data_IF_586917960445
#
_entry.id   IF_586917960445
#
_cell.length_a   1.000
_cell.length_b   1.000
_cell.length_c   1.000
_cell.angle_alpha   90.00
_cell.angle_beta   90.00
_cell.angle_gamma   90.00
#
_symmetry.space_group_name_H-M   'P 1'
#
loop_
_entity.id
_entity.type
_entity.pdbx_description
1 polymer ?
#
# COMPACT_ATOMS: atom_id res chain seq x y z
N UNK A 1 17.03 -39.40 27.31
CA UNK A 1 18.39 -38.50 26.96
C UNK A 1 17.46 -37.27 26.75
N UNK A 2 17.45 -36.09 27.71
CA UNK A 2 16.99 -34.90 27.63
C UNK A 2 18.01 -33.97 26.72
N UNK A 3 17.68 -33.67 25.65
CA UNK A 3 18.33 -32.59 24.74
C UNK A 3 17.95 -31.28 25.54
N UNK A 4 18.33 -30.99 26.26
CA UNK A 4 18.51 -28.87 27.20
C UNK A 4 19.09 -28.60 25.66
N UNK A 5 18.33 -28.46 24.31
CA UNK A 5 18.47 -27.49 23.21
C UNK A 5 18.67 -26.03 23.57
N UNK A 6 20.05 -25.62 23.39
CA UNK A 6 19.98 -23.82 23.44
C UNK A 6 18.53 -22.90 23.08
N UNK A 7 18.01 -22.47 23.92
CA UNK A 7 16.90 -21.64 23.47
C UNK A 7 17.26 -19.94 22.91
N UNK A 8 16.78 -19.36 22.19
CA UNK A 8 16.56 -18.18 22.06
C UNK A 8 16.14 -17.03 22.72
N UNK A 9 16.70 -16.55 22.95
CA UNK A 9 16.12 -15.20 24.06
C UNK A 9 15.15 -14.47 23.24
N UNK A 10 13.60 -13.89 23.59
CA UNK A 10 13.08 -13.91 23.37
C UNK A 10 12.56 -11.92 23.18
N UNK A 11 13.66 -11.66 24.16
CA UNK A 11 14.06 -10.15 24.60
C UNK A 11 14.27 -9.01 23.38
N UNK A 12 13.67 -8.23 23.47
CA UNK A 12 13.87 -7.40 22.42
C UNK A 12 15.49 -6.51 22.56
N UNK A 13 16.27 -6.74 21.41
CA UNK A 13 17.60 -6.17 21.74
C UNK A 13 18.48 -7.17 22.22
N UNK A 14 18.23 -8.55 21.87
CA UNK A 14 18.86 -10.02 22.62
C UNK A 14 18.42 -11.03 21.53
N UNK A 15 19.69 -11.23 21.10
CA UNK A 15 19.75 -12.47 20.19
C UNK A 15 20.51 -13.80 20.68
N UNK A 16 20.92 -13.61 21.87
CA UNK A 16 21.85 -15.07 22.59
C UNK A 16 20.57 -16.00 22.77
N UNK A 17 21.54 -16.96 22.57
CA UNK A 17 20.95 -18.54 22.49
C UNK A 17 21.33 -18.42 24.24
N UNK A 18 20.66 -19.08 25.21
CA UNK A 18 20.94 -20.05 26.37
C UNK A 18 20.16 -21.00 27.02
N UNK A 19 20.32 -21.64 27.99
CA UNK A 19 20.06 -22.65 28.46
C UNK A 19 19.74 -22.63 29.66
N UNK A 20 18.52 -23.04 30.47
CA UNK A 20 18.08 -22.62 31.58
C UNK A 20 19.01 -23.19 33.02
N UNK A 21 20.07 -23.78 32.47
CA UNK A 21 21.02 -23.88 33.44
C UNK A 21 21.85 -23.07 33.68
N UNK A 22 22.16 -22.00 32.16
CA UNK A 22 23.24 -21.11 32.58
C UNK A 22 22.54 -19.46 32.01
N UNK A 23 21.79 -19.73 32.91
CA UNK A 23 21.18 -18.10 32.70
C UNK A 23 21.08 -17.15 33.88
N UNK A 24 22.20 -16.73 34.41
CA UNK A 24 22.35 -15.16 35.16
C UNK A 24 21.45 -14.64 34.75
N UNK A 25 21.29 -13.62 36.10
CA UNK A 25 20.61 -12.41 36.44
C UNK A 25 20.85 -11.04 35.71
N UNK A 26 21.91 -11.00 35.03
CA UNK A 26 22.37 -10.32 34.54
C UNK A 26 23.52 -10.37 33.03
N UNK A 27 22.87 -11.64 32.47
CA UNK A 27 23.82 -12.14 31.04
C UNK A 27 22.66 -11.57 30.09
N UNK A 28 21.57 -11.24 30.22
CA UNK A 28 20.67 -10.62 28.74
C UNK A 28 20.59 -8.94 29.17
N UNK A 29 21.09 -8.47 27.60
CA UNK A 29 20.95 -7.51 27.54
C UNK A 29 19.81 -7.14 26.83
N UNK A 30 18.90 -6.20 26.87
CA UNK A 30 17.88 -5.70 26.33
C UNK A 30 17.05 -4.22 26.15
N UNK A 31 15.91 -3.91 25.81
CA UNK A 31 15.23 -2.98 25.58
C UNK A 31 13.59 -3.46 26.13
N UNK A 32 12.80 -2.02 27.03
CA UNK A 32 11.86 -2.61 27.33
C UNK A 32 10.89 -2.32 26.24
N UNK A 33 10.19 -1.30 25.46
CA UNK A 33 9.55 -1.17 24.30
C UNK A 33 10.24 -0.38 23.23
N UNK A 34 9.62 -0.13 22.25
CA UNK A 34 10.06 0.82 21.07
C UNK A 34 8.71 2.06 21.49
N UNK A 35 9.13 3.21 21.10
CA UNK A 35 8.24 4.06 20.92
C UNK A 35 8.54 4.99 19.30
N UNK A 36 7.19 5.21 18.54
CA UNK A 36 7.66 5.32 17.17
C UNK A 36 6.77 7.02 17.37
N UNK A 37 7.23 8.17 17.31
CA UNK A 37 6.66 9.70 17.19
C UNK A 37 7.57 10.20 16.35
N UNK A 38 6.61 11.46 15.40
CA UNK A 38 7.38 12.34 14.57
C UNK A 38 8.65 11.64 13.59
N UNK A 39 8.14 10.54 13.03
CA UNK A 39 9.23 10.04 12.29
C UNK A 39 10.35 8.93 12.72
N UNK A 40 10.56 9.29 14.43
CA UNK A 40 11.75 8.63 15.07
C UNK A 40 11.05 7.75 15.78
N UNK A 41 12.18 6.63 15.89
CA UNK A 41 11.71 5.38 16.49
C UNK A 41 13.02 5.58 18.11
N UNK A 42 12.18 5.02 18.94
CA UNK A 42 12.77 5.90 20.08
C UNK A 42 12.53 4.74 21.50
N UNK A 43 13.82 4.11 22.42
CA UNK A 43 13.47 3.35 23.17
C UNK A 43 13.11 3.92 24.38
N UNK A 44 11.94 3.52 24.71
CA UNK A 44 11.33 4.38 26.19
C UNK A 44 11.95 4.12 27.38
N UNK A 45 13.03 2.91 27.35
CA UNK A 45 14.01 2.88 28.48
C UNK A 45 14.93 3.47 28.66
N UNK A 46 15.84 4.22 27.57
CA UNK A 46 17.18 4.84 27.82
C UNK A 46 16.82 5.84 27.06
N UNK A 47 15.96 6.06 26.19
CA UNK A 47 15.67 7.45 24.98
C UNK A 47 16.56 7.90 23.86
N UNK A 48 17.17 6.47 24.04
CA UNK A 48 18.17 6.01 22.56
C UNK A 48 16.91 6.09 21.41
N UNK A 49 17.20 7.21 20.44
CA UNK A 49 16.44 7.25 19.02
C UNK A 49 17.49 7.18 17.97
N UNK A 50 16.48 7.03 16.78
CA UNK A 50 17.32 6.59 15.49
C UNK A 50 16.10 7.50 13.89
N UNK A 51 16.34 7.51 12.94
CA UNK A 51 15.49 8.19 12.30
C UNK A 51 15.94 6.71 11.36
N UNK A 52 16.32 6.36 11.52
CA UNK A 52 17.24 5.16 10.43
C UNK A 52 16.64 3.48 11.28
N UNK A 53 15.72 2.34 10.85
CA UNK A 53 15.07 1.31 11.23
C UNK A 53 16.50 0.21 11.72
N UNK A 54 17.15 0.35 10.78
CA UNK A 54 18.20 -1.02 10.98
C UNK A 54 19.28 -0.70 12.43
N UNK A 55 19.61 0.68 11.92
CA UNK A 55 20.25 1.58 13.43
C UNK A 55 19.59 1.76 14.58
N UNK A 56 18.33 1.74 14.24
CA UNK A 56 17.14 1.67 15.83
C UNK A 56 17.23 0.19 16.47
N UNK A 57 17.21 -0.95 15.60
CA UNK A 57 17.03 -2.44 15.94
C UNK A 57 18.80 -2.75 16.46
N UNK A 58 19.95 -1.92 15.68
CA UNK A 58 21.27 -1.84 16.49
C UNK A 58 21.59 -1.20 17.91
N UNK A 59 20.67 -0.86 18.33
CA UNK A 59 21.04 0.42 19.31
C UNK A 59 21.59 -1.11 20.88
N UNK A 60 22.59 -0.98 21.55
CA UNK A 60 22.61 -2.13 22.35
C UNK A 60 21.40 -2.27 23.61
N UNK A 61 21.14 -3.18 23.95
CA UNK A 61 20.06 -2.97 25.17
C UNK A 61 20.32 -2.14 26.48
N UNK A 62 19.44 -1.74 27.20
CA UNK A 62 19.71 -0.66 27.60
C UNK A 62 19.58 -1.31 29.58
N UNK A 63 19.14 -2.25 29.33
CA UNK A 63 18.43 -3.42 30.69
C UNK A 63 18.88 -4.55 30.64
N UNK A 64 19.29 -5.16 31.97
CA UNK A 64 20.02 -6.41 32.26
C UNK A 64 19.05 -7.07 32.82
N UNK A 65 18.66 -8.63 33.00
CA UNK A 65 17.84 -9.59 33.20
C UNK A 65 18.48 -10.89 33.06
N UNK A 66 17.57 -11.97 33.52
CA UNK A 66 17.61 -13.76 32.91
C UNK A 66 16.93 -13.48 31.55
N UNK A 67 17.83 -14.26 30.83
CA UNK A 67 17.04 -14.41 29.25
C UNK A 67 16.11 -15.12 29.39
N UNK A 68 14.80 -15.00 28.75
CA UNK A 68 13.34 -15.52 28.72
C UNK A 68 13.04 -16.07 27.46
N UNK A 69 12.76 -17.03 27.20
CA UNK A 69 11.85 -17.64 25.75
C UNK A 69 10.42 -17.01 25.80
N UNK A 70 9.71 -16.34 26.75
CA UNK A 70 8.69 -15.63 26.53
C UNK A 70 8.86 -14.34 25.90
N UNK A 71 7.65 -13.70 24.82
CA UNK A 71 7.28 -12.78 23.91
C UNK A 71 6.81 -11.46 25.19
N UNK A 72 7.91 -10.74 25.29
CA UNK A 72 7.57 -9.57 25.86
C UNK A 72 6.06 -9.21 25.31
N UNK A 73 4.92 -9.18 26.11
CA UNK A 73 3.74 -8.16 25.55
C UNK A 73 4.09 -7.16 25.47
N UNK A 74 4.47 -6.44 24.29
CA UNK A 74 4.29 -4.74 24.44
C UNK A 74 2.73 -4.30 24.41
N UNK A 75 3.09 -3.74 26.07
CA UNK A 75 1.37 -3.12 26.13
C UNK A 75 1.47 -2.21 25.22
N UNK A 76 0.20 -2.25 24.62
CA UNK A 76 -0.25 -1.38 23.60
C UNK A 76 -0.49 -0.24 24.40
N UNK A 77 0.14 0.76 23.08
CA UNK A 77 -0.26 2.57 24.15
C UNK A 77 -1.97 2.06 24.22
N UNK A 78 -2.25 2.38 25.20
CA UNK A 78 -3.98 2.51 25.89
C UNK A 78 -3.63 3.87 25.24
N UNK A 79 -5.60 3.96 24.72
CA UNK A 79 -5.84 5.43 23.86
C UNK A 79 -5.51 6.53 24.13
N UNK A 80 -4.52 7.15 23.48
CA UNK A 80 -3.79 8.13 24.00
C UNK A 80 -5.46 9.45 24.50
N UNK A 81 -5.32 10.02 25.83
CA UNK A 81 -6.10 10.56 26.25
C UNK A 81 -6.27 11.57 24.91
N UNK A 82 -7.45 12.25 24.83
CA UNK A 82 -8.02 13.10 23.52
C UNK A 82 -7.50 14.66 24.15
N UNK A 83 -7.00 15.63 22.78
CA UNK A 83 -5.91 16.52 23.23
C UNK A 83 -7.05 17.23 24.26
N UNK A 84 -6.97 17.76 24.93
CA UNK A 84 -8.03 18.99 26.19
C UNK A 84 -8.34 19.82 25.00
N UNK A 85 -9.48 19.93 24.57
CA UNK A 85 -10.07 20.91 23.51
C UNK A 85 -9.29 22.55 23.93
N UNK A 86 -8.64 23.46 23.55
CA UNK A 86 -8.56 24.84 22.97
C UNK A 86 -9.95 25.35 22.22
N UNK A 87 -9.80 26.33 23.32
CA UNK A 87 -11.10 27.08 22.54
C UNK A 87 -10.88 27.75 21.50
N UNK A 88 -11.63 27.02 20.37
CA UNK A 88 -11.74 27.58 18.83
C UNK A 88 -12.25 28.91 19.17
N UNK A 89 -11.58 30.27 19.11
CA UNK A 89 -12.59 31.27 18.52
C UNK A 89 -13.70 31.06 17.51
N UNK A 90 -14.57 32.14 17.28
CA UNK A 90 -15.63 31.80 16.26
C UNK A 90 -15.07 32.43 14.94
N UNK A 91 -15.11 31.33 14.04
CA UNK A 91 -14.55 31.34 12.27
C UNK A 91 -16.22 32.46 12.43
N UNK A 92 -16.23 33.75 12.38
CA UNK A 92 -17.86 34.57 11.35
C UNK A 92 -17.54 34.19 9.89
N UNK A 93 -18.09 33.05 9.47
CA UNK A 93 -18.47 33.14 8.12
C UNK A 93 -19.15 34.14 7.03
N UNK A 94 -17.65 34.81 7.05
CA UNK A 94 -18.11 35.83 6.25
C UNK A 94 -18.48 35.70 4.98
N UNK A 95 -19.48 35.17 3.92
CA UNK A 95 -19.42 34.98 2.86
C UNK A 95 -19.58 35.26 1.67
N UNK A 96 -18.55 36.78 1.84
CA UNK A 96 -18.05 37.67 0.80
C UNK A 96 -17.22 37.97 0.69
N UNK A 97 -16.07 37.18 0.65
CA UNK A 97 -14.54 36.94 0.22
C UNK A 97 -14.21 36.48 -0.84
N UNK A 98 -13.77 37.71 -1.95
CA UNK A 98 -13.15 37.42 -3.68
C UNK A 98 -12.06 36.13 -3.43
N UNK A 99 -12.33 35.60 -4.46
CA UNK A 99 -11.63 34.76 -4.57
C UNK A 99 -9.71 35.15 -4.45
N UNK A 100 -9.25 36.59 -4.93
CA UNK A 100 -8.21 37.45 -4.46
C UNK A 100 -7.39 37.31 -3.01
N UNK A 101 -8.86 37.35 -1.70
CA UNK A 101 -8.64 37.55 -0.74
C UNK A 101 -9.14 36.07 0.10
N UNK A 102 -8.99 35.22 -0.70
CA UNK A 102 -8.96 33.74 0.01
C UNK A 102 -7.73 33.44 -0.17
N UNK A 103 -7.11 33.32 1.25
CA UNK A 103 -5.98 32.93 1.64
C UNK A 103 -5.24 31.36 1.10
N UNK A 104 -6.48 30.75 1.00
CA UNK A 104 -6.40 29.03 0.32
C UNK A 104 -6.18 29.73 -1.53
N UNK A 105 -6.61 30.11 -1.82
CA UNK A 105 -7.09 30.24 -3.18
C UNK A 105 -5.70 31.30 -3.73
N UNK A 106 -5.38 32.21 -3.25
CA UNK A 106 -4.50 32.72 -3.25
C UNK A 106 -2.57 31.92 -3.19
N UNK A 107 -2.93 30.71 -2.19
CA UNK A 107 -1.65 29.78 -2.65
C UNK A 107 -2.20 28.81 -3.33
N UNK A 108 -2.76 29.00 -4.17
CA UNK A 108 -2.75 28.59 -5.03
C UNK A 108 -3.78 26.86 -5.37
N UNK A 109 -4.04 26.73 -3.83
CA UNK A 109 -5.09 25.56 -3.29
C UNK A 109 -6.68 25.50 -3.60
N UNK A 110 -7.24 24.59 -4.58
CA UNK A 110 -8.53 24.64 -4.78
C UNK A 110 -9.51 24.36 -3.47
N UNK A 111 -10.26 25.53 -3.35
CA UNK A 111 -11.43 25.81 -2.38
C UNK A 111 -12.72 25.13 -2.99
N UNK A 112 -14.29 24.99 -2.33
CA UNK A 112 -15.28 24.55 -2.61
C UNK A 112 -15.88 25.69 -2.95
N UNK A 113 -15.23 27.14 -2.33
CA UNK A 113 -16.75 28.22 -2.51
C UNK A 113 -16.29 29.18 -3.73
N UNK A 114 -15.16 28.78 -4.18
CA UNK A 114 -14.87 29.51 -5.60
C UNK A 114 -14.46 28.84 -7.02
N UNK A 115 -15.08 27.44 -6.72
CA UNK A 115 -14.86 26.96 -7.62
C UNK A 115 -15.58 27.06 -9.08
N UNK A 116 -14.51 27.50 -9.96
CA UNK A 116 -14.70 27.49 -11.31
C UNK A 116 -15.38 28.76 -11.98
N UNK A 117 -15.03 29.41 -12.33
CA UNK A 117 -15.39 30.50 -13.56
C UNK A 117 -13.61 31.31 -13.81
N UNK A 118 -13.46 31.20 -15.42
CA UNK A 118 -11.96 31.50 -15.81
C UNK A 118 -11.93 32.58 -16.48
N UNK A 119 -10.52 32.90 -17.15
CA UNK A 119 -10.39 33.87 -17.97
C UNK A 119 -8.77 33.28 -18.73
N UNK A 120 -9.03 33.45 -20.06
CA UNK A 120 -8.04 33.50 -21.03
C UNK A 120 -6.88 34.67 -20.69
N UNK A 121 -5.43 34.32 -20.79
CA UNK A 121 -4.83 35.79 -21.71
C UNK A 121 -3.30 34.74 -22.64
N UNK A 122 -3.43 35.38 -23.46
CA UNK A 122 -2.79 34.81 -24.95
C UNK A 122 -1.52 34.46 -25.01
N UNK A 123 -0.62 33.22 -25.83
CA UNK A 123 0.39 33.29 -26.34
C UNK A 123 1.12 34.37 -26.37
N UNK A 124 2.87 34.03 -26.82
CA UNK A 124 2.97 34.67 -27.50
C UNK A 124 3.73 33.71 -28.13
N UNK A 125 3.84 32.96 -29.62
CA UNK A 125 4.87 32.57 -30.63
C UNK A 125 6.09 33.09 -30.97
N UNK A 126 7.00 32.15 -30.75
CA UNK A 126 8.37 32.69 -31.69
C UNK A 126 8.99 31.37 -32.18
N UNK A 127 8.72 30.87 -33.61
CA UNK A 127 9.50 30.36 -34.54
C UNK A 127 10.31 30.41 -34.80
N UNK A 128 11.05 29.40 -34.94
CA UNK A 128 11.67 28.86 -36.29
C UNK A 128 11.95 27.59 -36.59
N UNK A 129 11.91 27.99 -38.00
CA UNK A 129 12.27 26.65 -39.17
C UNK A 129 13.79 26.17 -39.31
N UNK A 130 13.76 25.31 -39.25
CA UNK A 130 14.27 24.53 -41.27
C UNK A 130 15.46 23.61 -41.24
N UNK A 131 15.84 22.61 -42.03
CA UNK A 131 15.46 21.95 -42.91
C UNK A 131 15.63 20.66 -43.03
N UNK A 132 15.26 20.44 -44.61
CA UNK A 132 15.53 18.99 -45.04
C UNK A 132 16.78 18.34 -45.06
N UNK A 133 16.97 16.89 -45.09
CA UNK A 133 16.33 16.29 -46.37
C UNK A 133 18.20 15.29 -46.65
N UNK A 134 17.82 14.13 -46.51
CA UNK A 134 17.40 13.31 -48.16
C UNK A 134 17.74 11.89 -48.07
N UNK A 135 16.74 10.98 -48.27
CA UNK A 135 16.46 9.74 -49.25
C UNK A 135 17.39 8.73 -49.59
N UNK A 136 16.96 7.49 -49.62
CA UNK A 136 16.25 7.17 -50.42
C UNK A 136 16.22 5.18 -50.03
N UNK A 137 15.26 4.77 -49.90
CA UNK A 137 14.57 4.01 -50.70
C UNK A 137 14.99 2.89 -51.34
N UNK A 138 14.23 1.33 -51.63
CA UNK A 138 13.41 0.85 -51.42
C UNK A 138 13.44 -0.93 -51.72
N UNK A 139 11.62 -1.35 -52.12
CA UNK A 139 11.29 -2.46 -52.49
C UNK A 139 11.41 -3.29 -51.37
N UNK A 140 10.36 -3.77 -51.56
CA UNK A 140 8.40 -4.12 -51.70
C UNK A 140 7.95 -5.13 -51.68
N UNK A 141 6.55 -4.86 -51.54
CA UNK A 141 5.56 -5.48 -51.42
C UNK A 141 5.64 -7.49 -51.42
N UNK A 142 4.75 -7.63 -50.41
CA UNK A 142 3.06 -8.27 -50.82
C UNK A 142 2.78 -9.57 -49.68
N UNK A 143 1.76 -8.85 -49.81
CA UNK A 143 0.53 -9.65 -49.34
C UNK A 143 0.12 -10.58 -47.47
N UNK A 144 -0.72 -9.86 -47.45
CA UNK A 144 -1.90 -10.85 -46.72
C UNK A 144 -1.34 -12.19 -46.08
N UNK A 145 -1.26 -12.79 -44.93
CA UNK A 145 -2.33 -12.98 -43.90
C UNK A 145 -2.17 -13.64 -42.53
N UNK A 146 -3.14 -13.31 -41.28
CA UNK A 146 -3.06 -13.66 -40.22
C UNK A 146 -2.35 -14.66 -39.91
N UNK A 147 -1.48 -15.19 -38.96
CA UNK A 147 -0.75 -16.43 -38.91
C UNK A 147 -2.14 -16.26 -37.57
N UNK A 148 -2.91 -17.69 -37.42
CA UNK A 148 -3.38 -17.55 -36.15
C UNK A 148 -2.86 -18.61 -35.47
N UNK A 149 -2.96 -17.98 -33.81
CA UNK A 149 -2.69 -18.74 -32.89
C UNK A 149 -3.18 -20.34 -32.88
N UNK A 150 -2.30 -21.12 -32.58
CA UNK A 150 -2.55 -22.69 -32.58
C UNK A 150 -3.66 -22.82 -31.58
N UNK A 151 -4.67 -23.43 -32.26
CA UNK A 151 -5.95 -24.53 -31.64
C UNK A 151 -5.17 -25.27 -30.57
N UNK A 152 -5.01 -24.84 -28.99
CA UNK A 152 -5.18 -25.86 -28.23
C UNK A 152 -6.32 -26.48 -28.26
N UNK A 153 -6.25 -27.79 -28.32
CA UNK A 153 -7.71 -28.47 -28.03
C UNK A 153 -8.28 -28.25 -27.00
N UNK A 154 -9.23 -27.31 -26.89
CA UNK A 154 -9.80 -27.13 -25.72
C UNK A 154 -11.33 -28.05 -25.75
N UNK A 155 -10.91 -29.06 -24.46
CA UNK A 155 -12.01 -29.87 -23.97
C UNK A 155 -12.84 -29.39 -23.80
N UNK A 156 -13.77 -29.06 -24.33
CA UNK A 156 -15.20 -28.39 -24.12
C UNK A 156 -15.59 -28.26 -22.70
N UNK A 157 -15.51 -29.49 -22.16
CA UNK A 157 -16.05 -30.24 -20.81
C UNK A 157 -15.22 -30.67 -19.75
N UNK A 158 -14.11 -30.40 -20.06
CA UNK A 158 -12.85 -29.71 -19.01
C UNK A 158 -13.07 -29.05 -18.14
N UNK A 159 -12.90 -29.33 -16.74
CA UNK A 159 -13.20 -27.97 -15.54
C UNK A 159 -11.77 -26.80 -15.25
N UNK A 160 -11.76 -25.59 -15.83
CA UNK A 160 -11.11 -25.51 -15.29
C UNK A 160 -10.89 -23.78 -14.29
N UNK A 161 -9.88 -23.80 -13.62
CA UNK A 161 -10.57 -22.64 -12.51
C UNK A 161 -9.78 -21.22 -13.15
N UNK A 162 -11.54 -20.26 -12.84
CA UNK A 162 -11.11 -18.96 -13.36
C UNK A 162 -9.92 -18.30 -12.40
N UNK A 163 -8.96 -17.47 -13.11
CA UNK A 163 -7.66 -16.84 -12.27
C UNK A 163 -8.37 -14.95 -12.63
N UNK A 164 -9.56 -14.90 -13.06
CA UNK A 164 -9.72 -13.47 -13.04
C UNK A 164 -9.96 -12.79 -11.70
N UNK A 165 -9.79 -11.82 -10.84
CA UNK A 165 -9.72 -11.72 -9.43
C UNK A 165 -11.14 -11.59 -8.93
N UNK A 166 -11.42 -12.01 -7.79
CA UNK A 166 -12.17 -12.25 -7.13
C UNK A 166 -13.45 -13.35 -7.51
N UNK A 167 -13.05 -13.75 -8.64
CA UNK A 167 -13.80 -15.01 -9.49
C UNK A 167 -13.38 -16.42 -8.37
N UNK A 168 -12.42 -17.01 -8.51
CA UNK A 168 -11.83 -18.20 -8.24
C UNK A 168 -12.26 -19.30 -8.94
N UNK A 169 -13.43 -19.21 -9.28
CA UNK A 169 -14.47 -20.48 -9.66
C UNK A 169 -14.26 -21.24 -10.30
N UNK A 170 -14.63 -22.81 -10.68
CA UNK A 170 -14.07 -23.74 -11.55
C UNK A 170 -15.56 -23.51 -12.84
N UNK A 171 -14.73 -23.50 -13.72
CA UNK A 171 -15.89 -23.31 -14.81
C UNK A 171 -15.67 -24.44 -15.85
N UNK A 172 -16.93 -24.48 -16.76
CA UNK A 172 -16.41 -25.18 -17.98
C UNK A 172 -16.49 -24.16 -19.07
N UNK A 173 -16.03 -24.73 -19.99
CA UNK A 173 -16.09 -23.77 -21.60
C UNK A 173 -17.17 -24.21 -22.05
N UNK A 174 -18.11 -25.12 -22.22
CA UNK A 174 -19.50 -25.17 -22.85
C UNK A 174 -20.41 -24.11 -21.89
N UNK A 175 -20.10 -23.77 -20.26
CA UNK A 175 -21.44 -23.13 -19.65
C UNK A 175 -20.43 -21.53 -20.07
N UNK A 176 -19.66 -21.38 -20.25
CA UNK A 176 -18.94 -20.00 -20.52
C UNK A 176 -19.59 -18.60 -21.44
N UNK A 177 -20.10 -17.99 -21.10
CA UNK A 177 -20.56 -16.54 -21.26
C UNK A 177 -20.41 -15.31 -20.97
N UNK A 178 -20.68 -14.53 -21.61
CA UNK A 178 -19.95 -13.04 -21.55
C UNK A 178 -21.06 -12.42 -20.58
N UNK A 179 -21.62 -12.93 -19.32
CA UNK A 179 -21.98 -12.64 -18.30
C UNK A 179 -22.04 -13.83 -16.93
N UNK A 180 -20.85 -15.09 -17.34
CA UNK A 180 -20.48 -15.72 -16.55
C UNK A 180 -19.60 -15.54 -15.47
N UNK A 181 -18.53 -14.79 -15.48
CA UNK A 181 -17.59 -14.28 -14.45
C UNK A 181 -18.19 -13.10 -14.04
N UNK A 182 -18.45 -12.75 -12.48
CA UNK A 182 -18.50 -11.64 -12.14
C UNK A 182 -16.84 -11.25 -11.17
N UNK A 183 -15.89 -10.44 -11.57
CA UNK A 183 -14.59 -9.73 -10.98
C UNK A 183 -14.66 -8.64 -11.28
N UNK A 184 -13.07 -8.16 -10.89
CA UNK A 184 -12.81 -6.65 -10.80
C UNK A 184 -11.52 -6.85 -12.18
N UNK A 185 -11.66 -6.15 -12.88
CA UNK A 185 -10.40 -5.94 -13.97
C UNK A 185 -9.16 -5.29 -13.81
N UNK A 186 -9.66 -4.15 -12.88
CA UNK A 186 -8.38 -3.14 -12.39
C UNK A 186 -7.68 -3.76 -11.86
N UNK A 187 -6.34 -3.35 -11.73
CA UNK A 187 -5.24 -3.69 -10.60
C UNK A 187 -5.97 -3.18 -8.36
N UNK A 188 -5.19 -4.01 -7.66
CA UNK A 188 -6.06 -3.69 -6.76
C UNK A 188 -5.07 -2.04 -6.26
N UNK A 189 -5.54 -1.46 -5.44
CA UNK A 189 -4.89 -0.31 -5.28
C UNK A 189 -4.84 0.15 -3.43
N UNK A 190 -3.68 0.34 -3.34
CA UNK A 190 -3.29 0.64 -1.92
C UNK A 190 -3.03 2.24 -1.64
N UNK A 191 -3.93 2.72 -0.87
CA UNK A 191 -2.91 4.36 -0.83
C UNK A 191 -3.91 4.91 0.64
N UNK A 192 -3.22 5.55 1.28
CA UNK A 192 -3.53 5.86 2.50
C UNK A 192 -4.76 5.08 3.33
N UNK A 193 -3.75 3.65 3.68
CA UNK A 193 -4.30 2.77 4.24
C UNK A 193 -5.90 2.25 4.07
N UNK A 194 -6.07 2.78 2.75
CA UNK A 194 -7.00 2.02 1.86
C UNK A 194 -6.72 1.66 0.80
N UNK A 195 -8.21 0.08 1.03
CA UNK A 195 -7.57 -0.78 0.10
C UNK A 195 -8.74 -0.80 -0.88
N UNK A 196 -8.35 -0.98 -2.17
CA UNK A 196 -9.79 -1.16 -3.32
C UNK A 196 -9.29 -1.37 -4.53
N UNK A 197 -10.29 -1.42 -5.70
CA UNK A 197 -9.79 -1.56 -6.80
C UNK A 197 -9.51 -0.86 -7.83
N UNK A 198 -8.94 -0.66 -8.83
CA UNK A 198 -8.82 0.43 -9.63
C UNK A 198 -9.88 0.78 -10.95
N UNK A 199 -10.83 -0.57 -10.57
CA UNK A 199 -11.88 -0.56 -11.46
C UNK A 199 -13.62 0.13 -10.83
N UNK A 200 -13.29 -0.01 -9.65
CA UNK A 200 -14.38 0.60 -8.74
C UNK A 200 -13.79 1.17 -7.61
N UNK A 201 -13.92 2.69 -7.81
CA UNK A 201 -13.65 3.59 -6.55
C UNK A 201 -14.57 2.92 -4.94
N UNK A 202 -14.12 2.00 -4.60
CA UNK A 202 -14.54 1.30 -3.48
C UNK A 202 -13.56 1.38 -2.53
N UNK A 203 -12.83 1.83 -1.45
CA UNK A 203 -12.08 1.82 -0.75
C UNK A 203 -12.70 1.60 0.57
N UNK A 204 -11.61 0.22 1.45
CA UNK A 204 -11.81 0.34 2.36
C UNK A 204 -10.96 0.19 3.65
N UNK A 205 -11.17 0.48 4.77
CA UNK A 205 -10.09 0.44 5.35
C UNK A 205 -9.98 -1.00 6.38
N UNK A 206 -10.08 -2.04 6.04
CA UNK A 206 -10.18 -2.80 6.26
C UNK A 206 -9.78 -4.10 5.74
N UNK A 207 -9.07 -4.86 6.00
CA UNK A 207 -8.14 -6.29 4.88
C UNK A 207 -9.51 -6.91 4.82
N UNK A 208 -10.15 -7.56 5.50
CA UNK A 208 -11.47 -8.59 5.34
C UNK A 208 -12.58 -8.00 4.86
N UNK A 209 -12.66 -6.57 4.75
CA UNK A 209 -13.51 -5.88 4.01
C UNK A 209 -13.28 -5.76 2.64
N UNK A 210 -12.15 -6.09 2.17
CA UNK A 210 -11.60 -5.97 0.92
C UNK A 210 -11.92 -7.14 -0.06
N UNK A 211 -11.85 -8.13 0.91
CA UNK A 211 -11.82 -9.71 0.20
C UNK A 211 -13.53 -9.68 -0.12
N UNK A 212 -14.38 -9.16 0.49
CA UNK A 212 -15.65 -8.57 0.58
C UNK A 212 -16.27 -7.88 -0.58
N UNK A 213 -15.39 -7.07 -0.91
CA UNK A 213 -15.61 -5.89 -1.84
C UNK A 213 -16.62 -6.52 -3.23
N UNK A 214 -17.61 -6.59 -3.61
CA UNK A 214 -18.47 -7.01 -4.84
C UNK A 214 -17.59 -6.78 -6.59
N UNK A 215 -17.77 -7.66 -6.94
CA UNK A 215 -17.48 -7.87 -8.36
C UNK A 215 -18.00 -6.50 -9.12
N UNK A 216 -17.05 -5.64 -9.72
CA UNK A 216 -17.86 -4.38 -10.32
C UNK A 216 -18.05 -4.60 -11.82
N UNK A 217 -17.86 -5.99 -12.51
CA UNK A 217 -17.56 -6.60 -13.54
C UNK A 217 -18.01 -7.69 -13.76
N UNK A 218 -19.02 -8.04 -15.24
CA UNK A 218 -19.20 -9.34 -15.74
C UNK A 218 -18.49 -9.55 -17.05
N UNK A 219 -18.12 -10.49 -17.31
CA UNK A 219 -17.23 -11.19 -18.34
C UNK A 219 -17.03 -12.52 -18.74
N UNK A 220 -16.39 -12.89 -19.60
CA UNK A 220 -15.91 -14.36 -19.80
C UNK A 220 -15.13 -15.33 -18.54
N UNK A 221 -15.61 -16.16 -18.28
CA UNK A 221 -14.17 -16.50 -17.09
C UNK A 221 -12.97 -16.84 -18.13
N UNK A 222 -11.49 -16.73 -16.98
CA UNK A 222 -10.44 -16.70 -18.20
C UNK A 222 -9.44 -17.64 -16.73
N UNK A 223 -8.93 -18.46 -17.31
CA UNK A 223 -8.20 -19.57 -16.96
C UNK A 223 -6.24 -19.18 -16.72
N UNK A 224 -6.81 -18.21 -17.67
CA UNK A 224 -4.65 -17.73 -17.85
C UNK A 224 -4.73 -16.28 -17.83
N UNK A 225 -5.60 -15.59 -17.07
CA UNK A 225 -5.59 -14.16 -16.79
C UNK A 225 -4.52 -13.56 -15.52
#
# INVERSE_FOLDING_TARGET
MEKTGAVRCQRIGCDAMFTEAENADDSCRYHASPMFHDGMKEWICCKQRSHDFSLFLAIPGCKTGKHTTEKPVLAKAGPANPPRAVPVPPVSQNNNVTAENCSRCRQGFFCSDHGSQGKSSKLPVAANNGESGEKVANNGESGEKAAAPVKKIVNLNQERVCKNKSCGKTYKEKDNHETACEYHPGPAVFHDRLRGWKCCDIHVKEFDEFMEIPPCTKGWHNADA
#
